data_IF_031240555264
#
_entry.id   IF_031240555264
#
_cell.length_a   1.000
_cell.length_b   1.000
_cell.length_c   1.000
_cell.angle_alpha   90.00
_cell.angle_beta   90.00
_cell.angle_gamma   90.00
#
_symmetry.space_group_name_H-M   'P 1'
#
loop_
_entity.id
_entity.type
_entity.pdbx_description
1 polymer ?
#
# COMPACT_ATOMS: atom_id res chain seq x y z
N UNK A 1 41.53 14.30 59.44
CA UNK A 1 42.18 12.78 59.81
C UNK A 1 41.87 11.79 58.78
N UNK A 2 42.58 11.54 57.40
CA UNK A 2 43.62 12.12 56.93
C UNK A 2 44.08 11.74 55.50
N UNK A 3 45.32 12.76 54.94
CA UNK A 3 45.66 12.61 53.89
C UNK A 3 46.31 11.36 53.62
N UNK A 4 46.29 11.19 52.26
CA UNK A 4 47.59 10.52 51.33
C UNK A 4 46.79 10.45 49.92
N UNK A 5 48.03 11.41 49.52
CA UNK A 5 48.56 11.72 48.61
C UNK A 5 48.77 10.12 47.75
N UNK A 6 49.23 9.64 46.31
CA UNK A 6 50.26 8.72 45.83
C UNK A 6 50.33 8.70 43.83
N UNK A 7 51.35 10.19 43.51
CA UNK A 7 51.36 10.11 42.38
C UNK A 7 51.98 8.65 41.45
N UNK A 8 51.43 8.21 40.42
CA UNK A 8 51.67 7.23 39.48
C UNK A 8 51.16 7.20 38.19
N UNK A 9 52.34 8.13 37.44
CA UNK A 9 52.13 8.33 36.14
C UNK A 9 52.96 7.07 35.42
N UNK A 10 52.25 6.56 34.70
CA UNK A 10 53.18 5.48 33.65
C UNK A 10 52.77 4.89 32.34
N UNK A 11 52.22 6.01 31.58
CA UNK A 11 52.42 5.90 29.68
C UNK A 11 52.70 4.27 29.84
N UNK A 12 51.86 4.45 28.30
CA UNK A 12 51.90 3.40 27.19
C UNK A 12 51.75 2.19 27.47
N UNK A 13 50.15 1.51 26.09
CA UNK A 13 50.69 0.90 24.99
C UNK A 13 49.39 1.47 24.19
N UNK A 14 49.85 1.56 22.60
CA UNK A 14 48.71 1.88 21.93
C UNK A 14 48.55 0.30 21.25
N UNK A 15 47.48 -0.04 21.27
CA UNK A 15 47.25 -0.86 20.36
C UNK A 15 45.44 -0.46 19.79
N UNK A 16 45.35 -0.16 18.46
CA UNK A 16 44.27 -0.24 17.36
C UNK A 16 43.93 -1.67 17.45
N UNK A 17 41.89 -0.66 16.92
CA UNK A 17 41.38 -1.97 16.40
C UNK A 17 40.84 -3.36 16.90
N UNK A 18 39.60 -3.43 17.16
CA UNK A 18 38.23 -3.08 16.50
C UNK A 18 37.35 -3.95 17.20
N UNK A 19 36.45 -3.24 16.77
CA UNK A 19 34.62 -3.34 17.07
C UNK A 19 34.25 -5.06 16.84
N UNK A 20 34.09 -5.88 17.89
CA UNK A 20 33.58 -7.36 17.91
C UNK A 20 32.44 -7.31 19.40
N UNK A 21 31.76 -6.06 18.80
CA UNK A 21 30.14 -6.28 19.26
C UNK A 21 29.16 -7.20 18.69
N UNK A 22 29.42 -8.33 19.06
CA UNK A 22 28.79 -9.66 18.97
C UNK A 22 27.03 -9.31 19.74
N UNK A 23 26.36 -9.07 19.10
CA UNK A 23 25.02 -8.72 19.35
C UNK A 23 24.22 -9.78 18.68
N UNK A 24 23.49 -10.78 19.02
CA UNK A 24 22.36 -11.54 18.40
C UNK A 24 21.29 -10.69 18.33
N UNK A 25 21.27 -10.78 17.11
CA UNK A 25 19.33 -10.68 17.04
C UNK A 25 19.15 -11.18 15.85
N UNK A 26 17.96 -11.69 16.35
CA UNK A 26 17.57 -13.38 15.24
C UNK A 26 16.76 -12.46 13.82
N UNK A 27 17.73 -12.52 13.48
CA UNK A 27 16.81 -11.97 11.91
C UNK A 27 16.32 -12.72 11.17
N UNK A 28 14.85 -13.17 11.44
CA UNK A 28 13.66 -13.06 10.92
C UNK A 28 13.91 -12.71 9.00
N UNK A 29 14.65 -12.94 8.78
CA UNK A 29 15.12 -13.08 7.19
C UNK A 29 13.67 -13.17 6.80
N UNK A 30 12.81 -12.33 6.32
CA UNK A 30 11.76 -12.67 5.40
C UNK A 30 11.67 -12.91 4.79
N UNK A 31 10.95 -14.14 3.97
CA UNK A 31 11.33 -14.88 2.41
C UNK A 31 10.66 -13.75 1.50
N UNK A 32 11.63 -13.59 0.86
CA UNK A 32 11.54 -12.97 -0.16
C UNK A 32 11.71 -13.42 -1.08
N UNK A 33 10.26 -13.77 -1.81
CA UNK A 33 10.00 -14.55 -2.90
C UNK A 33 9.76 -13.78 -3.82
N UNK A 34 11.13 -14.18 -4.66
CA UNK A 34 11.48 -13.47 -6.32
C UNK A 34 10.10 -13.59 -6.74
N UNK A 35 9.33 -12.78 -7.34
CA UNK A 35 8.34 -12.85 -8.44
C UNK A 35 8.85 -13.22 -9.85
N UNK A 36 7.76 -14.33 -10.51
CA UNK A 36 8.31 -14.87 -12.17
C UNK A 36 8.27 -13.25 -12.78
N UNK A 37 9.37 -13.48 -13.72
CA UNK A 37 10.08 -12.15 -14.99
C UNK A 37 8.39 -11.92 -15.60
N UNK A 38 7.29 -12.67 -15.41
CA UNK A 38 6.46 -11.62 -16.06
C UNK A 38 5.52 -10.83 -14.91
N UNK A 39 6.29 -11.06 -12.91
CA UNK A 39 5.27 -10.12 -12.32
C UNK A 39 6.28 -9.28 -11.57
N UNK A 40 5.59 -7.78 -11.55
CA UNK A 40 6.06 -7.02 -10.65
C UNK A 40 5.21 -6.34 -9.57
N UNK A 41 6.40 -6.67 -8.18
CA UNK A 41 5.30 -6.45 -7.26
C UNK A 41 5.95 -4.69 -6.96
N UNK A 42 5.24 -3.76 -6.88
CA UNK A 42 5.32 -2.25 -6.72
C UNK A 42 4.53 -2.42 -5.71
N UNK A 43 5.25 -1.76 -4.59
CA UNK A 43 4.98 -0.64 -3.26
C UNK A 43 4.19 0.74 -4.09
N UNK A 44 3.14 0.97 -3.98
CA UNK A 44 2.46 2.46 -4.27
C UNK A 44 1.38 2.53 -3.59
N UNK A 45 0.74 4.08 -3.13
CA UNK A 45 -0.49 3.92 -2.85
C UNK A 45 -1.42 4.06 -3.86
N UNK A 46 -2.51 3.22 -3.40
CA UNK A 46 -3.02 2.42 -4.88
C UNK A 46 -3.82 3.34 -5.73
N UNK A 47 -4.35 4.40 -5.05
CA UNK A 47 -5.50 5.62 -5.69
C UNK A 47 -4.23 6.68 -6.64
N UNK A 48 -2.89 6.65 -6.20
CA UNK A 48 -2.31 7.25 -6.98
C UNK A 48 -1.25 6.64 -8.05
N UNK A 49 -1.18 5.71 -7.90
CA UNK A 49 -0.73 4.68 -8.87
C UNK A 49 -1.94 4.23 -10.01
N UNK A 50 -3.58 4.56 -9.68
CA UNK A 50 -4.57 4.49 -10.43
C UNK A 50 -4.70 5.41 -11.41
N UNK A 51 -4.29 7.08 -10.99
CA UNK A 51 -4.11 7.80 -11.20
C UNK A 51 -3.30 7.84 -12.70
N UNK A 52 -1.57 7.47 -12.15
CA UNK A 52 -0.54 7.50 -13.11
C UNK A 52 -0.85 6.38 -14.02
N UNK A 53 -1.72 5.18 -13.65
CA UNK A 53 -2.01 4.38 -15.07
C UNK A 53 -2.55 5.07 -16.01
N UNK A 54 -3.89 5.92 -15.55
CA UNK A 54 -4.72 6.74 -16.85
C UNK A 54 -4.07 7.53 -17.54
N UNK A 55 -3.28 8.51 -16.63
CA UNK A 55 -2.34 9.83 -16.85
C UNK A 55 -1.17 9.15 -18.47
N UNK A 56 -0.94 7.72 -18.49
CA UNK A 56 -0.32 7.02 -19.24
C UNK A 56 -1.04 6.18 -20.26
N UNK A 57 -2.49 6.53 -19.85
CA UNK A 57 -3.21 5.50 -21.27
C UNK A 57 -3.32 3.90 -20.96
N UNK A 58 -2.82 3.78 -19.46
CA UNK A 58 -2.95 2.74 -19.44
C UNK A 58 -4.20 2.00 -19.50
N UNK A 59 -4.75 0.69 -19.78
CA UNK A 59 -5.90 -0.23 -20.04
C UNK A 59 -5.26 -1.68 -19.47
N UNK A 60 -6.39 -2.27 -18.58
CA UNK A 60 -6.08 -3.33 -17.34
C UNK A 60 -6.75 -3.98 -18.58
N UNK A 61 -6.33 -5.21 -18.58
CA UNK A 61 -7.47 -6.39 -18.84
C UNK A 61 -8.32 -7.07 -18.29
N UNK A 62 -7.72 -7.11 -16.35
CA UNK A 62 -8.27 -7.48 -15.22
C UNK A 62 -7.53 -7.43 -13.72
N UNK A 63 -8.95 -6.88 -12.67
CA UNK A 63 -8.65 -6.15 -11.60
C UNK A 63 -8.61 -7.09 -10.44
N UNK A 64 -8.20 -7.21 -9.44
CA UNK A 64 -8.60 -8.14 -8.45
C UNK A 64 -8.65 -7.36 -7.32
N UNK A 65 -9.78 -7.53 -6.65
CA UNK A 65 -9.84 -6.92 -5.34
C UNK A 65 -10.17 -7.99 -4.45
N UNK A 66 -8.92 -8.43 -3.71
CA UNK A 66 -9.16 -10.21 -3.26
C UNK A 66 -9.30 -9.81 -1.71
N UNK A 67 -10.28 -9.78 -0.39
CA UNK A 67 -10.39 -9.39 0.47
C UNK A 67 -10.76 -8.04 0.84
N UNK A 68 -11.00 -7.19 0.37
CA UNK A 68 -10.68 -5.72 0.78
C UNK A 68 -11.32 -5.50 2.10
N UNK A 69 -10.39 -4.89 3.01
CA UNK A 69 -11.04 -4.76 4.58
C UNK A 69 -12.64 -4.07 4.53
N UNK A 70 -13.50 -4.57 5.03
CA UNK A 70 -14.41 -4.48 4.97
C UNK A 70 -15.15 -2.96 6.06
N UNK A 71 -14.84 -3.05 7.36
CA UNK A 71 -14.82 -2.19 7.70
C UNK A 71 -16.69 -1.86 8.06
N UNK A 72 -16.96 -3.16 9.52
CA UNK A 72 -18.33 -3.83 9.11
C UNK A 72 -19.04 -2.91 10.30
N UNK A 73 -18.91 -1.61 11.00
CA UNK A 73 -19.18 -0.44 11.63
C UNK A 73 -19.06 0.46 10.66
N UNK A 74 -20.86 0.85 11.35
CA UNK A 74 -21.79 1.90 10.46
C UNK A 74 -20.52 3.28 10.86
N UNK A 75 -20.09 2.76 11.48
CA UNK A 75 -18.78 4.43 11.82
C UNK A 75 -18.17 5.25 10.81
N UNK A 76 -17.51 3.80 10.29
CA UNK A 76 -16.22 3.33 9.41
C UNK A 76 -16.63 3.02 8.15
N UNK A 77 -17.96 4.07 7.73
CA UNK A 77 -18.34 3.71 6.35
C UNK A 77 -17.31 4.46 5.22
N UNK A 78 -16.88 5.86 5.99
CA UNK A 78 -16.36 6.68 5.10
C UNK A 78 -14.90 5.28 5.22
N UNK A 79 -14.63 5.14 5.56
CA UNK A 79 -13.47 4.15 5.26
C UNK A 79 -13.25 3.07 3.97
N UNK A 80 -14.24 3.02 3.66
CA UNK A 80 -14.76 1.31 2.33
C UNK A 80 -14.43 2.17 1.35
N UNK A 81 -13.97 1.51 0.21
CA UNK A 81 -13.44 1.53 -0.84
C UNK A 81 -14.27 2.55 -1.61
N UNK A 82 -15.49 1.89 -1.90
CA UNK A 82 -16.45 2.62 -2.92
C UNK A 82 -16.75 4.09 -1.94
N UNK A 83 -16.50 4.61 -0.80
CA UNK A 83 -16.30 6.05 -0.07
C UNK A 83 -14.64 6.88 -0.60
N UNK A 84 -14.19 6.03 -1.00
CA UNK A 84 -12.71 6.52 -1.41
C UNK A 84 -13.07 7.33 -2.91
N UNK A 85 -12.55 9.00 -2.79
CA UNK A 85 -12.33 9.73 -3.60
C UNK A 85 -11.83 9.06 -5.32
N UNK A 86 -11.21 8.23 -4.83
CA UNK A 86 -10.58 7.34 -6.01
C UNK A 86 -11.48 6.19 -6.56
N UNK A 87 -12.61 6.42 -6.07
CA UNK A 87 -13.57 5.20 -6.75
C UNK A 87 -13.53 4.77 -8.51
N UNK A 88 -14.18 6.35 -8.59
CA UNK A 88 -14.50 6.83 -10.06
C UNK A 88 -12.90 6.64 -10.99
N UNK A 89 -12.29 6.19 -10.38
CA UNK A 89 -11.23 6.03 -11.61
C UNK A 89 -11.08 4.27 -12.17
N UNK A 90 -11.83 3.48 -11.48
CA UNK A 90 -11.87 2.26 -11.12
C UNK A 90 -12.56 1.46 -12.21
N UNK A 91 -13.79 2.48 -12.74
CA UNK A 91 -14.26 2.05 -14.44
C UNK A 91 -13.09 2.91 -15.49
N UNK A 92 -12.63 3.48 -14.98
CA UNK A 92 -11.91 4.28 -16.00
C UNK A 92 -10.49 3.81 -16.56
N UNK A 93 -10.22 2.59 -15.94
CA UNK A 93 -9.18 1.70 -16.19
C UNK A 93 -9.27 0.74 -17.25
N UNK A 94 -10.41 0.29 -17.51
CA UNK A 94 -11.21 -0.63 -18.01
C UNK A 94 -11.24 -2.09 -17.54
N UNK A 95 -11.05 -2.97 -18.56
CA UNK A 95 -11.01 -4.18 -18.09
C UNK A 95 -12.28 -4.94 -17.37
N UNK A 96 -12.26 -6.18 -16.46
CA UNK A 96 -13.23 -6.95 -15.54
C UNK A 96 -12.24 -6.70 -14.13
N UNK A 97 -13.16 -5.88 -13.33
CA UNK A 97 -13.15 -6.21 -12.15
C UNK A 97 -13.40 -7.14 -11.30
N UNK A 98 -12.89 -8.25 -10.17
CA UNK A 98 -13.18 -9.09 -9.88
C UNK A 98 -13.22 -9.03 -8.47
N UNK A 99 -13.84 -9.38 -7.32
CA UNK A 99 -14.17 -8.87 -6.02
C UNK A 99 -14.35 -10.05 -5.31
N UNK A 100 -13.63 -10.00 -4.74
CA UNK A 100 -13.90 -11.68 -3.71
C UNK A 100 -13.80 -10.75 -2.03
N UNK A 101 -15.41 -11.15 -1.64
CA UNK A 101 -15.20 -10.73 0.08
C UNK A 101 -16.08 -11.95 0.65
N UNK A 102 -15.87 -12.27 2.06
CA UNK A 102 -16.82 -13.13 3.10
C UNK A 102 -17.94 -12.10 3.31
N UNK A 103 -18.09 -11.23 3.17
CA UNK A 103 -19.63 -10.48 3.46
C UNK A 103 -20.39 -9.81 2.38
N UNK A 104 -21.05 -10.38 2.25
CA UNK A 104 -22.15 -10.05 1.13
C UNK A 104 -22.36 -8.93 0.84
N UNK A 105 -23.09 -8.16 2.20
CA UNK A 105 -23.60 -6.58 2.32
C UNK A 105 -22.62 -6.14 1.44
N UNK A 106 -21.35 -6.09 1.64
CA UNK A 106 -20.06 -4.95 1.03
C UNK A 106 -20.30 -5.30 -0.30
N UNK A 107 -20.46 -6.69 -0.93
CA UNK A 107 -20.32 -6.93 -2.04
C UNK A 107 -21.69 -6.15 -2.75
N UNK A 108 -22.99 -6.36 -2.20
CA UNK A 108 -23.97 -5.39 -2.61
C UNK A 108 -23.92 -4.08 -2.71
N UNK A 109 -23.06 -3.50 -1.71
CA UNK A 109 -23.08 -2.02 -1.59
C UNK A 109 -21.70 -1.33 -2.51
N UNK A 110 -20.88 -2.57 -3.17
CA UNK A 110 -19.58 -2.27 -3.99
C UNK A 110 -20.61 -2.33 -5.48
N UNK A 111 -21.43 -3.55 -5.68
CA UNK A 111 -22.09 -3.08 -7.09
C UNK A 111 -22.40 -1.99 -6.95
N UNK A 112 -23.58 -2.07 -6.27
CA UNK A 112 -24.95 -0.57 -6.12
C UNK A 112 -23.69 0.97 -6.62
N UNK A 113 -22.69 1.15 -6.22
CA UNK A 113 -21.39 2.02 -5.49
C UNK A 113 -21.40 1.87 -7.23
N UNK A 114 -20.47 1.05 -7.95
CA UNK A 114 -20.29 0.65 -9.30
C UNK A 114 -21.13 1.14 -10.57
N UNK A 115 -22.27 0.37 -10.44
CA UNK A 115 -23.14 1.34 -11.24
C UNK A 115 -23.54 2.41 -10.98
N UNK A 116 -23.66 3.31 -9.85
CA UNK A 116 -24.18 4.86 -10.06
C UNK A 116 -22.80 5.82 -10.72
N UNK A 117 -21.23 4.76 -10.27
CA UNK A 117 -20.68 5.90 -11.13
C UNK A 117 -20.56 5.81 -12.66
N UNK A 118 -20.59 4.46 -13.13
CA UNK A 118 -20.58 3.70 -14.48
C UNK A 118 -21.82 4.75 -15.38
N UNK A 119 -22.90 5.06 -14.31
CA UNK A 119 -24.08 5.78 -15.11
C UNK A 119 -23.85 7.08 -15.13
N UNK A 120 -22.88 7.44 -14.01
CA UNK A 120 -22.47 9.30 -13.84
C UNK A 120 -21.25 9.55 -14.97
N UNK A 121 -20.52 8.77 -15.32
CA UNK A 121 -19.38 8.63 -16.13
C UNK A 121 -20.09 9.06 -17.96
N UNK A 122 -20.84 7.73 -18.46
CA UNK A 122 -21.09 7.77 -19.47
C UNK A 122 -22.17 8.82 -19.62
N UNK A 123 -22.87 9.28 -18.69
CA UNK A 123 -23.81 10.80 -18.87
C UNK A 123 -22.80 11.98 -18.99
N UNK A 124 -21.69 12.33 -18.18
CA UNK A 124 -20.62 13.25 -18.48
C UNK A 124 -20.30 13.19 -20.11
N UNK A 125 -19.80 11.85 -20.10
CA UNK A 125 -19.36 11.50 -21.91
C UNK A 125 -19.94 12.06 -23.05
N UNK A 126 -21.57 12.04 -22.88
CA UNK A 126 -22.70 12.27 -23.69
C UNK A 126 -22.83 13.51 -23.61
N UNK A 127 -22.61 14.46 -22.62
CA UNK A 127 -22.48 15.84 -22.52
C UNK A 127 -21.14 16.47 -23.24
N UNK A 128 -20.49 16.09 -23.64
CA UNK A 128 -19.04 16.32 -24.02
C UNK A 128 -19.07 16.62 -25.63
N UNK A 129 -19.34 15.37 -26.03
CA UNK A 129 -20.07 15.20 -27.76
C UNK A 129 -21.01 16.08 -27.83
N UNK A 130 -21.72 16.65 -27.27
CA UNK A 130 -22.63 17.32 -27.75
C UNK A 130 -22.60 18.76 -27.69
N UNK A 131 -21.57 18.91 -27.53
CA UNK A 131 -21.33 20.43 -27.40
C UNK A 131 -20.00 20.89 -28.45
#
# INVERSE_FOLDING_TARGET
DGDDDHDGDDVVDSNSFSSSSSSSSSSSSELIVQPASNVVLVRAELSGFWRCCLEHDWTLDRHYFLYPNPYPKKARLKSRWYAHPAFPLVPQLGGVLTIRSNWDTFLHEFATSMDVVCNYNNNNNNNNNNN
#
